data_IF_414642175292
#
_entry.id   IF_414642175292
#
_cell.length_a   1.000
_cell.length_b   1.000
_cell.length_c   1.000
_cell.angle_alpha   90.00
_cell.angle_beta   90.00
_cell.angle_gamma   90.00
#
_symmetry.space_group_name_H-M   'P 1'
#
loop_
_entity.id
_entity.type
_entity.pdbx_description
1 polymer ?
#
# COMPACT_ATOMS: atom_id res chain seq x y z
N UNK A 1 -29.26 -2.60 11.51
CA UNK A 1 -27.89 -2.56 10.06
C UNK A 1 -26.85 -2.08 10.98
N UNK A 2 -25.57 -2.79 11.51
CA UNK A 2 -24.69 -2.67 11.92
C UNK A 2 -24.02 -3.78 12.44
N UNK A 3 -22.58 -4.66 12.45
CA UNK A 3 -21.38 -4.84 11.29
C UNK A 3 -21.02 -6.02 11.81
N UNK A 4 -20.71 -6.79 11.05
CA UNK A 4 -20.57 -8.45 11.68
C UNK A 4 -18.50 -7.92 11.50
N UNK A 5 -18.47 -7.99 12.72
CA UNK A 5 -16.81 -8.22 13.19
C UNK A 5 -16.33 -9.56 12.70
N UNK A 6 -15.94 -9.91 11.89
CA UNK A 6 -15.01 -10.62 11.68
C UNK A 6 -13.56 -10.74 11.63
N UNK A 7 -13.87 -10.91 13.04
CA UNK A 7 -12.20 -11.07 13.76
C UNK A 7 -11.84 -12.55 13.65
N UNK A 8 -10.86 -13.27 12.54
CA UNK A 8 -10.22 -14.29 11.88
C UNK A 8 -9.01 -14.12 12.39
N UNK A 9 -8.66 -14.01 13.05
CA UNK A 9 -7.15 -14.60 13.49
C UNK A 9 -6.64 -16.10 13.15
N UNK A 10 -5.81 -16.01 11.97
CA UNK A 10 -5.16 -17.11 11.34
C UNK A 10 -3.63 -17.05 10.97
N UNK A 11 -2.86 -18.00 11.87
CA UNK A 11 -1.51 -18.22 11.84
C UNK A 11 -0.99 -18.48 10.61
N UNK A 12 -0.06 -17.63 10.54
CA UNK A 12 1.11 -18.17 9.57
C UNK A 12 0.59 -18.75 7.77
N UNK A 13 0.12 -16.88 7.34
CA UNK A 13 0.07 -16.74 5.63
C UNK A 13 1.32 -15.47 5.30
N UNK A 14 2.22 -16.47 5.02
CA UNK A 14 3.28 -15.06 4.02
C UNK A 14 2.12 -13.92 3.94
N UNK A 15 2.41 -12.83 4.59
CA UNK A 15 2.08 -11.97 4.66
C UNK A 15 2.72 -10.97 3.64
N UNK A 16 1.98 -11.08 2.23
CA UNK A 16 2.80 -10.22 1.00
C UNK A 16 2.56 -8.73 1.89
N UNK A 17 3.26 -8.41 2.47
CA UNK A 17 3.76 -7.13 3.05
C UNK A 17 3.45 -6.07 1.89
N UNK A 18 2.37 -5.68 1.87
CA UNK A 18 1.36 -5.39 0.65
C UNK A 18 -0.10 -4.45 0.67
N UNK A 19 0.20 -3.42 1.04
CA UNK A 19 -0.92 -1.76 0.68
C UNK A 19 -2.10 -2.08 -0.39
N UNK A 20 -2.67 -3.06 0.03
CA UNK A 20 -4.13 -2.87 -1.29
C UNK A 20 -4.64 -1.40 -0.93
N UNK A 21 -4.65 -0.25 -1.70
CA UNK A 21 -5.94 0.95 -2.05
C UNK A 21 -7.06 0.14 -2.40
N UNK A 22 -8.23 1.16 -2.00
CA UNK A 22 -9.33 1.18 -2.98
C UNK A 22 -9.35 0.89 -4.19
N UNK A 23 -8.51 1.28 -5.12
CA UNK A 23 -8.51 1.86 -6.57
C UNK A 23 -8.10 0.78 -6.94
N UNK A 24 -7.68 -0.73 -6.21
CA UNK A 24 -7.45 -1.78 -6.99
C UNK A 24 -5.80 -1.66 -7.02
N UNK A 25 -5.43 -0.97 -6.64
CA UNK A 25 -3.39 -0.48 -6.76
C UNK A 25 -3.15 -1.56 -5.74
N UNK A 26 -1.64 -2.05 -5.50
CA UNK A 26 -0.97 -2.89 -4.25
C UNK A 26 0.28 -1.71 -4.54
N UNK A 27 0.93 -1.59 -3.16
CA UNK A 27 1.94 -0.96 -2.80
C UNK A 27 2.92 -1.71 -1.82
N UNK A 28 3.68 -2.06 -1.98
CA UNK A 28 5.05 -2.50 -1.37
C UNK A 28 4.60 -1.90 -0.08
N UNK A 29 4.38 -0.66 0.62
CA UNK A 29 4.83 0.23 1.61
C UNK A 29 3.16 0.98 1.97
N UNK A 30 2.67 0.93 2.92
CA UNK A 30 2.02 2.34 3.28
C UNK A 30 2.14 3.11 3.37
N UNK A 31 2.67 4.14 3.15
CA UNK A 31 3.07 5.71 3.48
C UNK A 31 2.30 6.08 4.47
N UNK A 32 0.95 5.74 5.10
CA UNK A 32 0.08 6.66 5.94
C UNK A 32 1.04 5.90 7.08
N UNK A 33 1.84 4.86 7.61
CA UNK A 33 2.41 4.24 8.55
C UNK A 33 3.49 4.68 8.42
N UNK A 34 3.79 5.04 9.58
CA UNK A 34 5.10 5.33 10.16
C UNK A 34 6.82 4.43 9.55
N UNK A 35 6.55 3.56 10.05
CA UNK A 35 7.25 2.40 9.94
C UNK A 35 7.44 2.39 8.37
N UNK A 36 6.64 2.09 7.54
CA UNK A 36 6.73 1.52 6.13
C UNK A 36 7.21 2.91 4.97
N UNK A 37 6.87 4.16 5.71
CA UNK A 37 7.67 5.45 5.26
C UNK A 37 9.60 5.08 5.34
N UNK A 38 9.52 4.80 6.91
CA UNK A 38 11.11 4.53 6.58
C UNK A 38 11.21 3.45 5.52
N UNK A 39 11.23 2.27 5.57
CA UNK A 39 10.71 1.06 4.97
C UNK A 39 11.82 1.86 3.56
N UNK A 40 10.46 2.52 3.24
CA UNK A 40 10.31 3.17 1.64
C UNK A 40 11.65 4.13 1.56
N UNK A 41 12.08 4.89 2.93
CA UNK A 41 12.79 5.45 2.36
C UNK A 41 13.98 5.08 2.44
N UNK A 42 14.42 4.16 2.50
CA UNK A 42 15.39 3.37 2.80
C UNK A 42 15.59 2.54 1.08
N UNK A 43 14.29 2.31 0.87
CA UNK A 43 14.28 1.56 -0.68
C UNK A 43 14.34 2.00 -2.15
N UNK A 44 15.71 2.75 -2.86
CA UNK A 44 15.74 3.20 -3.77
C UNK A 44 15.10 2.67 -4.63
N UNK A 45 14.85 1.29 -5.27
CA UNK A 45 14.06 0.45 -6.08
C UNK A 45 12.85 0.78 -6.03
N UNK A 46 11.91 0.37 -5.03
CA UNK A 46 10.53 1.22 -4.61
C UNK A 46 10.69 2.94 -5.21
N UNK A 47 11.27 3.61 -4.92
CA UNK A 47 11.71 4.99 -5.47
C UNK A 47 11.09 5.00 -6.90
N UNK A 48 12.51 4.35 -7.35
CA UNK A 48 12.90 4.35 -8.28
C UNK A 48 11.66 3.75 -9.54
N UNK A 49 11.03 2.68 -9.09
CA UNK A 49 9.50 2.25 -9.08
C UNK A 49 7.86 2.93 -9.73
N UNK A 50 7.90 3.45 -8.57
CA UNK A 50 6.99 4.66 -8.63
C UNK A 50 7.27 6.12 -9.00
N UNK A 51 8.39 6.33 -9.60
CA UNK A 51 8.73 7.34 -10.20
C UNK A 51 8.52 6.87 -11.43
N UNK A 52 8.74 5.92 -11.82
CA UNK A 52 8.87 5.55 -13.30
C UNK A 52 7.21 4.69 -14.18
N UNK A 53 6.48 4.66 -12.94
CA UNK A 53 4.94 3.89 -12.61
C UNK A 53 4.14 5.10 -12.97
N UNK A 54 3.83 5.11 -14.26
CA UNK A 54 2.88 6.23 -14.92
C UNK A 54 1.54 6.08 -14.72
N UNK A 55 0.67 5.59 -13.38
CA UNK A 55 -0.82 5.04 -12.43
C UNK A 55 -1.71 6.21 -12.55
N UNK A 56 -2.42 6.03 -13.10
CA UNK A 56 -3.65 7.18 -13.29
C UNK A 56 -4.50 7.15 -12.17
N UNK A 57 -4.47 5.96 -11.40
CA UNK A 57 -5.72 6.20 -10.25
C UNK A 57 -4.42 6.59 -9.01
N UNK A 58 -3.00 6.97 -8.50
CA UNK A 58 -2.08 6.98 -7.69
C UNK A 58 -2.54 8.35 -7.25
N UNK A 59 -3.40 9.09 -8.26
CA UNK A 59 -3.68 10.51 -8.39
C UNK A 59 -5.39 10.28 -7.05
N UNK A 60 -6.09 9.53 -7.31
CA UNK A 60 -6.94 9.45 -6.84
C UNK A 60 -6.83 8.89 -5.60
N UNK A 61 -6.25 7.79 -5.16
CA UNK A 61 -5.28 7.26 -4.06
C UNK A 61 -5.22 8.47 -3.45
N UNK A 62 -4.32 9.11 -3.38
CA UNK A 62 -4.09 10.58 -3.08
C UNK A 62 -5.11 11.17 -2.58
N UNK A 63 -6.11 11.29 -3.33
CA UNK A 63 -7.57 12.17 -3.05
C UNK A 63 -8.22 11.41 -2.05
N UNK A 64 -8.33 10.03 -2.05
CA UNK A 64 -8.94 9.28 -0.93
C UNK A 64 -8.14 9.39 0.62
N UNK A 65 -6.84 9.98 0.46
CA UNK A 65 -6.18 9.97 1.58
C UNK A 65 -5.07 8.44 2.07
N UNK A 66 -5.16 8.09 0.39
CA UNK A 66 -4.60 6.50 0.43
C UNK A 66 -3.46 6.94 -0.21
N UNK A 67 -1.77 6.54 0.72
CA UNK A 67 -0.95 6.74 0.36
C UNK A 67 0.15 5.47 0.34
N UNK A 68 0.41 4.83 -0.78
CA UNK A 68 1.27 3.76 -1.07
C UNK A 68 2.72 4.07 -1.42
N UNK A 69 3.92 3.22 -1.23
CA UNK A 69 5.01 3.60 -1.94
C UNK A 69 5.26 1.55 -2.92
N UNK A 70 6.32 1.93 -3.78
CA UNK A 70 6.43 0.88 -3.93
C UNK A 70 5.64 -0.34 -5.22
N UNK A 71 4.90 0.67 -6.06
CA UNK A 71 3.75 0.03 -6.72
C UNK A 71 4.15 -0.75 -7.45
N UNK A 72 3.37 -2.44 -7.26
CA UNK A 72 3.20 -3.15 -7.72
C UNK A 72 2.36 -3.02 -8.95
N UNK A 73 2.45 -2.66 -10.05
CA UNK A 73 2.03 -3.29 -11.25
C UNK A 73 1.53 -4.16 -11.56
#
# INVERSE_FOLDING_TARGET
MYGSSSSSGSYGTSETRGYESSTGNRYEYDLSDPGDQIEYSIDPDAQMRDSSSVNPTRELDRGLGEYGGGIYD
#
